data_IF_744205872618
#
_entry.id   IF_744205872618
#
_cell.length_a   1.000
_cell.length_b   1.000
_cell.length_c   1.000
_cell.angle_alpha   90.00
_cell.angle_beta   90.00
_cell.angle_gamma   90.00
#
_symmetry.space_group_name_H-M   'P 1'
#
loop_
_entity.id
_entity.type
_entity.pdbx_description
1 polymer ?
#
# COMPACT_ATOMS: atom_id res chain seq x y z
N UNK A 1 7.51 -2.11 -12.76
CA UNK A 1 6.17 -1.13 -13.38
C UNK A 1 7.38 0.10 -13.91
N UNK A 2 7.45 0.85 -14.81
CA UNK A 2 7.57 1.87 -15.39
C UNK A 2 7.53 2.90 -15.96
N UNK A 3 6.01 3.46 -15.18
CA UNK A 3 5.20 4.41 -15.37
C UNK A 3 4.54 5.07 -14.34
N UNK A 4 5.32 4.79 -13.29
CA UNK A 4 4.71 5.36 -12.09
C UNK A 4 4.62 6.56 -11.91
N UNK A 5 3.12 7.73 -11.78
CA UNK A 5 3.09 8.78 -11.34
C UNK A 5 3.37 8.70 -9.69
N UNK A 6 4.64 9.04 -8.96
CA UNK A 6 5.08 8.99 -7.56
C UNK A 6 3.61 9.81 -6.63
N UNK A 7 2.93 10.27 -6.80
CA UNK A 7 2.16 11.53 -6.06
C UNK A 7 0.97 10.42 -6.02
N UNK A 8 0.45 10.16 -7.07
CA UNK A 8 -0.92 9.48 -7.69
C UNK A 8 -0.49 7.75 -6.71
N UNK A 9 0.65 7.23 -6.67
CA UNK A 9 1.26 5.80 -5.97
C UNK A 9 1.06 6.38 -4.07
N UNK A 10 1.00 7.47 -3.75
CA UNK A 10 1.14 7.73 -2.42
C UNK A 10 -0.36 8.07 -1.80
N UNK A 11 -1.03 8.60 -2.79
CA UNK A 11 -2.18 8.80 -2.20
C UNK A 11 -3.23 7.59 -2.37
N UNK A 12 -3.00 6.76 -3.49
CA UNK A 12 -3.34 5.29 -3.38
C UNK A 12 -3.17 4.38 -2.19
N UNK A 13 -2.00 4.55 -1.67
CA UNK A 13 -1.68 4.11 -0.31
C UNK A 13 -2.37 4.28 0.94
N UNK A 14 -2.50 5.61 0.77
CA UNK A 14 -3.18 6.27 1.50
C UNK A 14 -4.61 5.93 2.02
N UNK A 15 -5.61 5.95 0.60
CA UNK A 15 -6.96 5.55 0.71
C UNK A 15 -7.07 4.16 0.85
N UNK A 16 -6.06 3.41 0.22
CA UNK A 16 -6.27 1.67 0.65
C UNK A 16 -6.05 1.47 2.25
N UNK A 17 -5.24 2.20 3.00
CA UNK A 17 -4.90 2.03 4.49
C UNK A 17 -5.93 2.57 5.37
N UNK A 18 -6.78 3.48 4.66
CA UNK A 18 -8.45 3.54 5.38
C UNK A 18 -9.21 2.52 5.37
N UNK A 19 -9.00 1.37 4.38
CA UNK A 19 -9.81 -0.11 4.40
C UNK A 19 -9.72 -0.58 5.85
N UNK A 20 -8.46 -0.19 6.93
CA UNK A 20 -7.92 -1.13 7.71
C UNK A 20 -7.55 -2.50 8.15
N UNK A 21 -7.31 -2.78 6.27
CA UNK A 21 -7.31 -4.56 6.37
C UNK A 21 -5.95 -4.92 7.39
N UNK A 22 -6.09 -6.04 7.65
CA UNK A 22 -5.17 -7.03 8.17
C UNK A 22 -4.25 -7.61 7.39
N UNK A 23 -4.60 -8.07 5.90
CA UNK A 23 -3.86 -8.55 5.29
C UNK A 23 -4.35 -7.99 3.45
N UNK A 24 -3.12 -7.92 2.96
CA UNK A 24 -3.26 -7.54 1.65
C UNK A 24 -2.36 -8.45 0.74
N UNK A 25 -2.96 -8.40 -0.48
CA UNK A 25 -2.68 -9.50 -1.22
C UNK A 25 -1.92 -8.63 -2.65
N UNK A 26 -0.83 -8.52 -3.43
CA UNK A 26 -0.39 -7.94 -4.08
C UNK A 26 -0.41 -8.44 -5.19
N UNK A 27 -0.47 -8.15 -6.93
CA UNK A 27 -0.02 -8.57 -7.58
C UNK A 27 1.50 -9.30 -7.65
N UNK A 28 2.36 -8.77 -7.35
CA UNK A 28 3.40 -9.26 -6.98
C UNK A 28 3.90 -9.08 -5.60
N UNK A 29 4.88 -10.36 -5.82
CA UNK A 29 6.02 -10.55 -4.65
C UNK A 29 5.20 -10.80 -3.42
N UNK A 30 5.58 -11.02 -2.27
CA UNK A 30 5.15 -12.12 -0.81
C UNK A 30 3.92 -10.88 -0.73
N UNK A 31 2.34 -11.25 -0.07
CA UNK A 31 1.34 -11.10 0.36
C UNK A 31 1.73 -10.21 2.10
N UNK A 32 1.29 -8.74 2.20
CA UNK A 32 1.34 -8.51 3.87
C UNK A 32 0.11 -9.23 4.85
N UNK A 33 0.96 -10.59 4.99
CA UNK A 33 -0.69 -11.38 6.09
C UNK A 33 -0.31 -10.30 7.60
N UNK A 34 -0.24 -9.42 7.79
CA UNK A 34 -0.49 -8.57 9.20
C UNK A 34 -0.35 -7.31 8.96
N UNK A 35 -1.36 -6.46 9.51
CA UNK A 35 -0.93 -4.80 9.77
C UNK A 35 -0.81 -4.18 8.01
N UNK A 36 -1.48 -4.69 7.13
CA UNK A 36 -0.88 -4.44 5.50
C UNK A 36 -1.64 -2.59 5.88
N UNK A 37 -2.60 -1.94 6.58
CA UNK A 37 -2.97 -0.88 6.46
C UNK A 37 -1.95 -0.15 7.09
N UNK A 38 -1.26 -0.63 8.17
CA UNK A 38 -0.08 0.24 8.72
C UNK A 38 0.99 0.05 7.73
N UNK A 39 1.51 -0.78 7.29
CA UNK A 39 2.10 -1.00 6.08
C UNK A 39 2.19 -0.25 4.47
N UNK A 40 1.03 -0.02 4.16
CA UNK A 40 0.59 1.31 3.22
C UNK A 40 0.98 2.33 4.46
N UNK A 41 0.13 2.87 5.24
CA UNK A 41 0.65 4.16 5.93
C UNK A 41 2.06 4.27 6.01
N UNK A 42 2.82 3.33 6.00
CA UNK A 42 4.84 3.82 6.15
C UNK A 42 4.96 4.08 4.95
N UNK A 43 4.88 2.99 3.78
CA UNK A 43 4.96 3.55 2.34
C UNK A 43 4.80 4.91 2.00
N UNK A 44 3.31 5.57 2.75
CA UNK A 44 3.22 6.82 1.75
C UNK A 44 3.86 7.75 2.64
N UNK A 45 4.94 7.75 3.70
CA UNK A 45 5.90 8.67 4.11
C UNK A 45 7.08 8.44 3.66
N UNK A 46 7.49 7.53 3.04
CA UNK A 46 8.98 7.17 2.53
C UNK A 46 9.10 7.64 1.36
#
# INVERSE_FOLDING_TARGET
>A
MFNLDRAQVLAACLRLAELDADVACFGHGDPALRQAARSLRNAARA
#
